data_IF_302014578492
#
_entry.id   IF_302014578492
#
_cell.length_a   1.000
_cell.length_b   1.000
_cell.length_c   1.000
_cell.angle_alpha   90.00
_cell.angle_beta   90.00
_cell.angle_gamma   90.00
#
_symmetry.space_group_name_H-M   'P 1'
#
loop_
_entity.id
_entity.type
_entity.pdbx_description
1 polymer ?
#
# COMPACT_ATOMS: atom_id res chain seq x y z
N UNK A 1 -5.81 -24.71 3.60
CA UNK A 1 -5.28 -24.05 4.41
C UNK A 1 -5.82 -23.28 5.67
N UNK A 2 -5.56 -23.46 6.82
CA UNK A 2 -6.02 -22.38 7.63
C UNK A 2 -5.10 -21.13 7.72
N UNK A 3 -5.93 -19.46 8.44
CA UNK A 3 -5.86 -18.44 8.76
C UNK A 3 -4.23 -18.45 9.30
N UNK A 4 -3.87 -19.45 10.43
CA UNK A 4 -2.80 -19.49 11.17
C UNK A 4 -1.50 -20.08 9.77
N UNK A 5 -1.66 -20.59 9.68
CA UNK A 5 -0.52 -21.67 7.84
C UNK A 5 -0.75 -20.01 7.07
N UNK A 6 -1.75 -19.38 6.70
CA UNK A 6 -1.93 -17.93 5.57
C UNK A 6 -0.67 -17.37 5.73
N UNK A 7 -1.24 -16.90 7.35
CA UNK A 7 0.01 -15.59 8.23
C UNK A 7 1.29 -15.91 8.63
N UNK A 8 1.54 -17.26 8.86
CA UNK A 8 3.12 -17.55 9.03
C UNK A 8 3.57 -17.66 7.55
N UNK A 9 2.93 -17.89 6.22
CA UNK A 9 3.62 -17.97 5.17
C UNK A 9 3.67 -17.16 4.42
N UNK A 10 2.47 -15.71 4.90
CA UNK A 10 2.90 -14.21 4.48
C UNK A 10 3.80 -14.01 5.08
N UNK A 11 4.02 -14.03 6.46
CA UNK A 11 5.06 -13.94 7.38
C UNK A 11 6.98 -13.87 7.09
N UNK A 12 6.86 -15.22 6.64
CA UNK A 12 8.21 -16.10 5.96
C UNK A 12 8.43 -15.42 4.79
N UNK A 13 7.57 -15.07 3.83
CA UNK A 13 7.63 -13.92 2.37
C UNK A 13 8.17 -12.87 2.91
N UNK A 14 7.43 -12.68 3.47
CA UNK A 14 8.61 -10.88 4.14
C UNK A 14 9.64 -11.01 4.31
N UNK A 15 10.07 -11.73 5.49
CA UNK A 15 10.95 -12.10 6.02
C UNK A 15 12.50 -11.98 4.86
N UNK A 16 11.92 -12.61 3.95
CA UNK A 16 13.19 -12.90 2.44
C UNK A 16 13.36 -11.26 1.67
N UNK A 17 11.49 -10.41 1.58
CA UNK A 17 11.57 -9.47 0.87
C UNK A 17 11.49 -8.03 1.18
N UNK A 18 11.89 -7.64 2.21
CA UNK A 18 12.18 -6.39 2.96
C UNK A 18 12.27 -5.25 2.19
N UNK A 19 12.98 -5.33 1.01
CA UNK A 19 12.58 -4.45 -0.24
C UNK A 19 10.93 -3.80 -0.22
N UNK A 20 10.30 -4.99 -0.56
CA UNK A 20 8.91 -5.39 -0.55
C UNK A 20 8.07 -4.01 0.40
N UNK A 21 8.31 -4.62 1.77
CA UNK A 21 7.72 -3.60 2.33
C UNK A 21 8.40 -2.39 2.75
N UNK A 22 9.67 -2.07 2.76
CA UNK A 22 9.75 -0.62 2.42
C UNK A 22 9.53 -0.15 1.21
N UNK A 23 9.04 -0.31 -0.29
CA UNK A 23 8.49 -0.21 -1.18
C UNK A 23 7.28 0.49 -1.00
N UNK A 24 6.10 -0.62 0.15
CA UNK A 24 4.66 -0.15 0.37
C UNK A 24 4.52 1.01 1.12
N UNK A 25 5.56 0.87 2.35
CA UNK A 25 5.46 2.03 2.88
C UNK A 25 6.01 3.71 2.41
N UNK A 26 6.60 3.68 1.62
CA UNK A 26 7.15 4.20 0.89
C UNK A 26 5.88 5.33 -0.31
N UNK A 27 4.68 4.11 -0.69
CA UNK A 27 3.92 4.66 -1.77
C UNK A 27 2.58 4.39 -0.74
N UNK A 28 2.59 4.05 0.33
CA UNK A 28 1.75 4.46 2.25
C UNK A 28 2.01 6.54 2.28
N UNK A 29 3.21 6.85 2.54
CA UNK A 29 3.87 8.21 2.72
C UNK A 29 3.65 8.95 1.38
N UNK A 30 3.65 8.46 0.19
CA UNK A 30 4.11 9.16 -0.72
C UNK A 30 2.26 9.63 -0.91
N UNK A 31 1.34 8.54 -0.89
CA UNK A 31 -0.03 8.76 -0.79
C UNK A 31 -0.31 9.96 0.15
N UNK A 32 -0.24 9.74 1.77
CA UNK A 32 -0.26 11.12 3.08
C UNK A 32 0.32 12.50 2.21
N UNK A 33 1.34 12.33 2.13
CA UNK A 33 1.98 13.79 1.49
C UNK A 33 1.81 14.23 0.73
N UNK A 34 1.44 13.73 -0.80
CA UNK A 34 1.32 14.08 -2.07
C UNK A 34 -0.45 13.75 -2.24
N UNK A 35 -1.00 13.04 -1.63
CA UNK A 35 -2.42 12.80 -1.66
C UNK A 35 -2.50 12.00 -2.88
N UNK A 36 -1.55 11.52 -3.66
CA UNK A 36 -1.65 10.83 -4.98
C UNK A 36 -0.24 9.73 -4.95
N UNK A 37 -0.39 8.97 -6.12
CA UNK A 37 0.74 7.76 -6.25
C UNK A 37 0.75 7.74 -7.65
N UNK A 38 1.93 7.55 -8.19
CA UNK A 38 2.11 7.41 -9.95
C UNK A 38 2.55 6.09 -10.58
N UNK A 39 2.11 5.74 -11.11
CA UNK A 39 2.63 4.45 -11.75
C UNK A 39 3.72 4.55 -12.51
N UNK A 40 4.87 3.54 -12.54
CA UNK A 40 6.07 4.10 -13.44
C UNK A 40 5.92 4.67 -14.70
N UNK A 41 4.87 5.03 -15.48
CA UNK A 41 4.67 5.75 -16.78
C UNK A 41 4.15 7.26 -16.50
N UNK A 42 3.69 7.79 -15.08
CA UNK A 42 3.79 8.73 -14.85
C UNK A 42 1.91 8.85 -14.24
N UNK A 43 1.15 7.61 -14.65
CA UNK A 43 -0.02 7.95 -14.50
C UNK A 43 -0.66 8.33 -12.85
N UNK A 44 -1.22 9.07 -12.76
CA UNK A 44 -1.27 9.44 -11.57
C UNK A 44 -2.63 8.75 -10.30
N UNK A 45 -2.62 8.13 -9.40
CA UNK A 45 -3.57 7.98 -8.82
C UNK A 45 -4.25 9.30 -7.68
N UNK A 46 -5.33 9.57 -7.59
CA UNK A 46 -5.20 10.72 -6.62
C UNK A 46 -6.31 10.38 -5.27
N UNK A 47 -6.14 10.90 -4.06
CA UNK A 47 -6.40 10.55 -2.81
C UNK A 47 -7.50 11.53 -2.56
N UNK A 48 -8.02 12.67 -3.05
CA UNK A 48 -8.82 14.17 -2.32
C UNK A 48 -9.36 14.23 -1.03
N UNK A 49 -9.76 12.39 -0.43
CA UNK A 49 -10.65 12.65 0.59
C UNK A 49 -9.42 12.44 2.29
N UNK A 50 -8.46 11.87 1.83
CA UNK A 50 -7.76 11.71 2.60
C UNK A 50 -7.76 12.23 4.13
N UNK A 51 -7.46 13.44 3.93
CA UNK A 51 -7.43 14.55 5.38
C UNK A 51 -8.18 14.26 6.18
N UNK A 52 -9.51 14.22 5.92
CA UNK A 52 -11.04 13.96 6.67
C UNK A 52 -11.14 11.87 6.59
N UNK A 53 -10.26 11.31 6.61
CA UNK A 53 -10.88 9.77 6.43
C UNK A 53 -10.91 9.33 7.75
N UNK A 54 -12.12 8.57 7.18
CA UNK A 54 -12.25 7.03 8.65
C UNK A 54 -10.88 6.69 8.43
N UNK A 55 -10.04 5.56 9.62
CA UNK A 55 -9.55 4.41 9.62
C UNK A 55 -9.59 3.75 8.68
N UNK A 56 -10.92 3.31 8.47
CA UNK A 56 -11.29 2.42 7.23
C UNK A 56 -10.97 2.43 6.10
N UNK A 57 -11.57 4.13 5.53
CA UNK A 57 -10.95 4.38 4.33
C UNK A 57 -9.44 5.17 4.43
N UNK A 58 -8.50 5.36 5.46
CA UNK A 58 -7.14 5.13 4.88
C UNK A 58 -6.71 3.78 4.66
N UNK A 59 -7.16 2.90 5.23
CA UNK A 59 -6.76 1.48 5.16
C UNK A 59 -7.34 1.05 3.67
N UNK A 60 -8.22 1.39 3.10
CA UNK A 60 -8.59 1.37 1.39
C UNK A 60 -7.39 1.59 0.89
N UNK A 61 -7.35 3.22 0.96
CA UNK A 61 -6.55 3.88 0.72
C UNK A 61 -4.78 3.55 0.36
N UNK A 62 -4.42 3.31 1.30
CA UNK A 62 -2.84 2.92 1.73
C UNK A 62 -2.86 1.55 0.37
N UNK A 63 -3.87 0.89 0.63
CA UNK A 63 -3.93 -0.53 -0.05
C UNK A 63 -3.99 -0.31 -1.65
N UNK A 64 -4.83 0.75 -2.03
CA UNK A 64 -5.13 1.39 -3.29
C UNK A 64 -3.38 2.05 -3.92
N UNK A 65 -2.80 2.60 -2.87
CA UNK A 65 -1.70 3.54 -2.90
C UNK A 65 -0.54 2.32 -3.49
N UNK A 66 -0.48 1.34 -2.83
CA UNK A 66 0.09 0.43 -3.20
C UNK A 66 -0.08 -0.56 -4.58
N UNK A 67 -1.40 -0.73 -4.62
CA UNK A 67 -1.47 -1.71 -6.00
C UNK A 67 -1.31 -0.79 -7.43
N UNK A 68 -1.79 0.51 -6.95
CA UNK A 68 -2.35 0.87 -8.68
C UNK A 68 -0.77 1.60 -9.23
N UNK A 69 0.37 1.30 -8.74
CA UNK A 69 1.62 1.33 -9.60
C UNK A 69 1.81 0.30 -10.04
N UNK A 70 1.24 -0.99 -9.35
CA UNK A 70 2.03 -2.07 -10.25
C UNK A 70 0.56 -3.32 -11.14
N UNK A 71 -0.56 -2.42 -10.85
CA UNK A 71 -1.46 -3.05 -11.82
C UNK A 71 -1.63 -1.73 -12.97
#
# INVERSE_FOLDING_TARGET
>A
VSIKEAKETVELWYKERQEVLKWQEERKNEAHKKHSVHTLLGRARRFPSLDNASSALKSHIERAAINAPVQ
#
